data_IF_883695079578
#
_entry.id   IF_883695079578
#
_cell.length_a   1.000
_cell.length_b   1.000
_cell.length_c   1.000
_cell.angle_alpha   90.00
_cell.angle_beta   90.00
_cell.angle_gamma   90.00
#
_symmetry.space_group_name_H-M   'P 1'
#
loop_
_entity.id
_entity.type
_entity.pdbx_description
1 polymer ?
#
# COMPACT_ATOMS: atom_id res chain seq x y z
N UNK A 1 10.00 -8.62 5.27
CA UNK A 1 8.54 -7.96 5.74
C UNK A 1 8.36 -7.38 3.73
N UNK A 2 7.28 -7.51 2.86
CA UNK A 2 6.96 -6.51 1.91
C UNK A 2 6.44 -5.20 2.68
N UNK A 3 6.39 -4.36 1.13
CA UNK A 3 6.17 -3.07 1.10
C UNK A 3 4.53 -3.24 2.00
N UNK A 4 3.93 -3.86 1.31
CA UNK A 4 2.27 -3.74 2.24
C UNK A 4 2.53 -4.00 3.75
N UNK A 5 3.34 -4.99 4.25
CA UNK A 5 3.52 -4.99 5.45
C UNK A 5 4.17 -4.11 6.47
N UNK A 6 4.76 -3.19 5.94
CA UNK A 6 5.20 -2.35 6.07
C UNK A 6 4.13 -0.78 6.58
N UNK A 7 3.48 -1.01 5.17
CA UNK A 7 2.00 -0.23 5.19
C UNK A 7 1.12 0.00 6.38
N UNK A 8 0.66 -1.56 6.14
CA UNK A 8 -0.11 -2.29 7.66
C UNK A 8 0.98 -2.00 9.14
N UNK A 9 2.11 -1.86 9.34
CA UNK A 9 2.61 -1.59 10.56
C UNK A 9 3.08 -0.82 10.93
N UNK A 10 2.93 0.92 9.63
CA UNK A 10 2.65 2.32 9.78
C UNK A 10 1.15 2.55 10.21
N UNK A 11 0.31 1.95 9.32
CA UNK A 11 -1.21 2.15 9.83
C UNK A 11 -1.70 1.64 11.11
N UNK A 12 -1.05 0.38 11.95
CA UNK A 12 -1.18 -0.02 13.42
C UNK A 12 -1.56 -1.33 12.95
N UNK A 13 -2.43 -1.33 12.15
CA UNK A 13 -3.43 -2.75 11.74
C UNK A 13 -3.91 -2.71 10.35
N UNK A 14 -3.86 -4.31 10.15
CA UNK A 14 -4.87 -4.46 8.57
C UNK A 14 -6.24 -4.01 8.71
N UNK A 15 -6.60 -4.04 9.91
CA UNK A 15 -8.18 -3.20 9.75
C UNK A 15 -8.49 -2.03 9.38
N UNK A 16 -6.90 -1.16 10.41
CA UNK A 16 -6.92 0.18 10.07
C UNK A 16 -6.47 1.11 8.79
N UNK A 17 -5.53 0.18 8.35
CA UNK A 17 -5.06 0.32 6.91
C UNK A 17 -6.46 0.39 5.79
N UNK A 18 -7.19 -0.74 6.14
CA UNK A 18 -8.41 -1.14 5.49
C UNK A 18 -9.60 0.45 5.68
N UNK A 19 -9.70 0.58 6.94
CA UNK A 19 -10.52 1.60 7.38
C UNK A 19 -10.20 3.76 6.82
N UNK A 20 -8.78 3.37 6.89
CA UNK A 20 -7.71 4.42 6.03
C UNK A 20 -8.37 4.49 4.40
N UNK A 21 -8.47 3.49 3.99
CA UNK A 21 -8.21 3.47 2.85
C UNK A 21 -9.97 3.19 1.98
N UNK A 22 -10.87 2.97 3.22
CA UNK A 22 -12.59 3.33 3.00
C UNK A 22 -12.52 1.92 1.92
N UNK A 23 -11.90 0.81 2.14
CA UNK A 23 -12.25 -0.33 1.90
C UNK A 23 -12.32 -1.58 2.89
N UNK A 24 -12.26 -2.84 2.75
CA UNK A 24 -12.61 -4.61 3.18
C UNK A 24 -11.34 -4.50 3.84
N UNK A 25 -11.13 -5.33 4.91
CA UNK A 25 -9.86 -5.95 5.89
C UNK A 25 -9.55 -6.72 4.69
N UNK A 26 -10.74 -7.76 4.34
CA UNK A 26 -10.36 -9.03 3.40
C UNK A 26 -9.75 -8.75 2.14
N UNK A 27 -10.07 -7.41 1.72
CA UNK A 27 -9.14 -7.04 0.46
C UNK A 27 -7.88 -6.72 0.87
N UNK A 28 -7.35 -6.07 1.89
CA UNK A 28 -5.71 -6.02 2.16
C UNK A 28 -5.59 -7.19 2.82
N UNK A 29 -6.04 -8.19 3.10
CA UNK A 29 -5.60 -9.88 3.09
C UNK A 29 -5.48 -10.16 1.55
N UNK A 30 -6.61 -10.34 0.99
CA UNK A 30 -6.09 -10.57 -0.75
C UNK A 30 -4.95 -10.27 -0.98
N UNK A 31 -4.48 -8.82 -0.98
CA UNK A 31 -3.75 -8.49 -1.49
C UNK A 31 -2.00 -9.25 -1.30
N UNK A 32 -1.73 -9.49 0.31
CA UNK A 32 -1.13 -9.61 1.42
C UNK A 32 -0.72 -11.26 0.74
N UNK A 33 -1.96 -12.04 0.98
CA UNK A 33 -2.14 -13.02 1.03
C UNK A 33 -2.18 -14.01 -0.69
N UNK A 34 -3.00 -13.33 -1.80
CA UNK A 34 -3.21 -13.76 -3.01
C UNK A 34 -2.54 -13.03 -3.97
N UNK A 35 -2.41 -11.64 -3.66
CA UNK A 35 -1.28 -11.24 -5.09
C UNK A 35 0.01 -11.36 -4.46
N UNK A 36 0.88 -12.00 -3.40
CA UNK A 36 1.90 -12.22 -3.28
C UNK A 36 2.44 -10.68 -2.74
N UNK A 37 1.73 -9.47 -1.79
CA UNK A 37 1.71 -8.22 -1.53
C UNK A 37 2.15 -6.93 -2.51
N UNK A 38 1.55 -7.59 -3.76
CA UNK A 38 0.65 -6.27 -4.87
C UNK A 38 -0.42 -5.89 -4.44
N UNK A 39 -0.21 -4.50 -4.39
CA UNK A 39 -1.65 -3.58 -4.49
C UNK A 39 -2.18 -3.53 -5.38
N UNK A 40 -3.51 -3.09 -5.70
CA UNK A 40 -3.89 -2.37 -7.27
C UNK A 40 -3.14 -0.94 -7.00
N UNK A 41 -3.32 -1.04 -8.78
CA UNK A 41 -2.95 0.93 -8.93
C UNK A 41 -3.38 1.72 -8.58
N UNK A 42 -4.81 1.80 -8.37
CA UNK A 42 -5.74 2.73 -7.78
C UNK A 42 -5.62 2.72 -6.67
N UNK A 43 -4.85 2.43 -5.68
CA UNK A 43 -4.74 2.49 -4.31
C UNK A 43 -3.10 2.34 -3.81
N UNK A 44 -2.38 2.28 -4.51
CA UNK A 44 -0.87 3.08 -4.36
C UNK A 44 -0.87 4.17 -3.54
N UNK A 45 -0.96 5.45 -4.53
CA UNK A 45 -1.31 6.43 -3.39
C UNK A 45 -1.97 6.70 -2.65
N UNK A 46 -3.63 6.62 -2.67
CA UNK A 46 -4.20 6.47 -0.94
C UNK A 46 -3.13 5.56 0.28
N UNK A 47 -2.49 4.62 -0.32
CA UNK A 47 -1.60 4.16 0.80
C UNK A 47 -0.72 4.84 1.30
N UNK A 48 0.02 5.42 -0.21
CA UNK A 48 1.17 6.62 0.52
C UNK A 48 0.95 7.50 1.07
N UNK A 49 -0.50 8.05 0.70
CA UNK A 49 -0.56 9.13 1.69
C UNK A 49 -1.12 9.10 3.41
N UNK A 50 -1.53 7.29 3.32
CA UNK A 50 -2.02 7.20 4.47
C UNK A 50 -0.85 6.40 5.75
N UNK A 51 0.38 6.12 4.82
CA UNK A 51 1.37 5.44 5.28
C UNK A 51 2.68 5.93 4.92
N UNK A 52 2.75 6.97 4.54
CA UNK A 52 4.23 7.15 3.57
C UNK A 52 4.72 6.17 3.32
N UNK A 53 4.59 4.76 3.06
CA UNK A 53 5.44 4.36 2.11
C UNK A 53 5.20 4.67 0.91
N UNK A 54 6.17 4.78 0.00
CA UNK A 54 6.30 5.00 -1.35
C UNK A 54 5.64 4.31 -2.52
N UNK A 55 4.89 5.05 -3.42
CA UNK A 55 4.81 4.23 -4.85
C UNK A 55 5.33 3.22 -5.14
N UNK A 56 6.60 3.79 -5.34
CA UNK A 56 8.24 2.61 -5.73
C UNK A 56 8.45 1.31 -4.92
N UNK A 57 8.12 1.70 -3.36
CA UNK A 57 8.30 0.65 -2.89
C UNK A 57 6.36 -0.12 -2.81
N UNK A 58 5.98 0.09 -3.48
CA UNK A 58 4.39 -0.83 -3.48
C UNK A 58 4.16 -1.21 -4.63
N UNK A 59 4.71 -0.90 -5.69
CA UNK A 59 4.83 -0.34 -6.68
C UNK A 59 5.50 -0.43 -8.22
N UNK A 60 6.91 -0.97 -8.04
CA UNK A 60 8.36 -0.80 -8.59
C UNK A 60 7.97 -0.81 -10.15
N UNK A 61 6.78 -1.65 -10.61
CA UNK A 61 6.66 -2.10 -11.98
C UNK A 61 5.83 -0.73 -12.46
N UNK A 62 4.62 0.15 -12.04
CA UNK A 62 4.20 1.38 -11.96
C UNK A 62 5.28 2.52 -12.25
N UNK A 63 5.80 2.53 -10.87
CA UNK A 63 6.58 3.76 -10.41
C UNK A 63 8.66 3.77 -10.19
N UNK A 64 9.25 3.48 -11.42
CA UNK A 64 10.19 2.84 -11.49
C UNK A 64 11.28 3.76 -10.52
N UNK A 65 10.74 5.15 -10.61
CA UNK A 65 11.83 5.58 -10.19
C UNK A 65 11.39 6.06 -8.72
N UNK A 66 12.14 6.06 -7.24
CA UNK A 66 11.84 6.68 -5.94
C UNK A 66 10.88 7.63 -5.67
N UNK A 67 10.86 8.73 -6.95
CA UNK A 67 10.38 10.12 -6.58
C UNK A 67 8.98 10.09 -7.36
N UNK A 68 8.57 8.96 -8.01
CA UNK A 68 7.63 9.04 -8.47
C UNK A 68 6.03 8.98 -7.30
N UNK A 69 5.51 9.73 -8.35
CA UNK A 69 4.07 9.74 -7.57
C UNK A 69 4.05 10.48 -6.14
N UNK A 70 5.36 10.78 -5.89
CA UNK A 70 5.50 12.27 -4.15
C UNK A 70 5.47 13.34 -4.99
N UNK A 71 4.24 14.49 -4.20
CA UNK A 71 4.24 15.82 -3.96
C UNK A 71 5.40 16.43 -4.01
N UNK A 72 5.54 17.65 -5.12
CA UNK A 72 6.40 18.40 -5.27
C UNK A 72 6.51 19.80 -4.49
#
# INVERSE_FOLDING_TARGET
MNALDKAIAAAGSATKLAELLSTSAMNVSHWRNRNGGQVPQARVLPIFHATGVTPHELRPDLYPNPTDGLPK
#
